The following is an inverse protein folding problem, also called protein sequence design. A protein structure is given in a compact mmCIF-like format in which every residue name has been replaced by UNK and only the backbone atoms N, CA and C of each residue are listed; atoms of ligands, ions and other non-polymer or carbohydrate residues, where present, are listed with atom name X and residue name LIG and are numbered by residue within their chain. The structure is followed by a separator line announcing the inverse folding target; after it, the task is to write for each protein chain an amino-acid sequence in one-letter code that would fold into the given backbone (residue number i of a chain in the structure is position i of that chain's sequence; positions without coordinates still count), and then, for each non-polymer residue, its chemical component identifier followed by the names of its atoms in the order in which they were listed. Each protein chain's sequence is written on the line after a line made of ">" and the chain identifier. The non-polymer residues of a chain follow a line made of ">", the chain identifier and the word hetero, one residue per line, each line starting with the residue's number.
data_IF_576887803269
#
_entry.id   IF_576887803269
#
_cell.length_a   1.000
_cell.length_b   1.000
_cell.length_c   1.000
_cell.angle_alpha   90.00
_cell.angle_beta   90.00
_cell.angle_gamma   90.00
#
_symmetry.space_group_name_H-M   'P 1'
#
loop_
_entity.id
_entity.type
_entity.pdbx_description
1 polymer ?
#
# COMPACT_ATOMS: atom_id res chain seq x y z
N UNK A 1 -7.91 0.92 -3.11
CA UNK A 1 -6.68 0.81 -2.01
C UNK A 1 -6.49 2.26 -1.22
N UNK A 2 -6.00 3.15 -2.31
CA UNK A 2 -5.84 4.35 -1.56
C UNK A 2 -6.91 4.95 -0.85
N UNK A 3 -8.34 4.65 -1.27
CA UNK A 3 -9.56 5.53 -0.98
C UNK A 3 -9.74 4.63 0.84
N UNK A 4 -9.45 3.53 1.18
CA UNK A 4 -9.13 2.81 2.05
C UNK A 4 -8.63 3.37 3.33
N UNK A 5 -7.55 3.79 2.54
CA UNK A 5 -6.66 4.62 3.74
C UNK A 5 -6.55 6.11 3.89
N UNK A 6 -7.01 6.88 2.85
CA UNK A 6 -7.67 8.17 2.91
C UNK A 6 -9.09 8.50 3.21
N UNK A 7 -9.94 8.03 3.12
CA UNK A 7 -11.25 8.13 3.70
C UNK A 7 -12.17 8.96 2.31
N UNK A 8 -11.21 9.11 1.34
CA UNK A 8 -11.97 10.07 0.22
C UNK A 8 -11.57 9.43 -0.85
N UNK A 9 -12.43 9.67 -1.72
CA UNK A 9 -12.00 9.40 -3.49
C UNK A 9 -10.65 10.52 -4.00
N UNK A 10 -9.74 9.75 -4.40
CA UNK A 10 -8.70 10.02 -5.43
C UNK A 10 -8.71 11.38 -5.78
N UNK A 11 -7.76 12.33 -5.90
CA UNK A 11 -8.19 13.29 -6.49
C UNK A 11 -9.35 14.42 -6.50
N UNK A 12 -10.34 13.93 -5.17
CA UNK A 12 -10.96 15.16 -4.74
C UNK A 12 -11.32 16.17 -4.87
N UNK A 13 -10.04 16.84 -4.90
CA UNK A 13 -10.18 18.01 -4.96
C UNK A 13 -9.82 18.56 -6.61
N UNK A 14 -9.80 18.13 -7.05
CA UNK A 14 -9.59 18.66 -8.54
C UNK A 14 -10.99 18.05 -9.51
N UNK A 15 -10.58 18.70 -10.70
CA UNK A 15 -11.77 18.36 -12.10
C UNK A 15 -11.68 17.06 -12.65
N UNK A 16 -12.33 16.03 -12.75
CA UNK A 16 -12.19 14.82 -13.47
C UNK A 16 -12.09 15.15 -15.19
N UNK A 17 -11.24 16.05 -15.25
CA UNK A 17 -11.26 16.12 -16.81
C UNK A 17 -10.01 15.55 -17.78
N UNK A 18 -9.79 15.88 -18.72
CA UNK A 18 -8.80 15.84 -19.80
C UNK A 18 -7.41 16.03 -19.23
N UNK A 19 -7.37 17.07 -18.44
CA UNK A 19 -5.82 17.62 -17.61
C UNK A 19 -5.48 16.64 -16.64
N UNK A 20 -6.41 16.18 -16.05
CA UNK A 20 -6.19 15.25 -14.85
C UNK A 20 -5.82 14.07 -15.19
N UNK A 21 -6.27 13.23 -16.51
CA UNK A 21 -6.15 12.06 -17.23
C UNK A 21 -4.62 12.13 -17.79
N UNK A 22 -3.84 13.58 -18.33
CA UNK A 22 -2.79 13.34 -18.74
C UNK A 22 -1.85 13.78 -17.42
N UNK A 23 -1.78 14.46 -16.35
CA UNK A 23 -1.57 14.32 -15.64
C UNK A 23 -0.95 12.50 -14.88
N UNK A 24 -2.18 12.07 -14.68
CA UNK A 24 -1.89 10.60 -14.34
C UNK A 24 -0.95 10.08 -15.26
N UNK A 25 -0.97 10.10 -16.85
CA UNK A 25 -0.32 9.62 -18.01
C UNK A 25 1.02 9.99 -17.76
N UNK A 26 1.54 11.00 -16.64
CA UNK A 26 2.64 11.95 -16.45
C UNK A 26 3.30 11.34 -15.22
N UNK A 27 2.85 10.50 -14.32
CA UNK A 27 2.65 9.71 -13.08
C UNK A 27 2.57 10.54 -12.02
N UNK A 28 1.56 11.19 -12.13
CA UNK A 28 0.79 12.24 -10.70
C UNK A 28 0.21 10.91 -10.56
N UNK A 29 0.26 10.61 -8.93
CA UNK A 29 -0.49 9.77 -8.18
C UNK A 29 -0.51 10.18 -7.10
N UNK A 30 -1.97 9.92 -6.22
CA UNK A 30 -2.36 9.92 -4.88
C UNK A 30 -1.09 10.12 -3.57
N UNK A 31 -1.07 11.25 -2.90
CA UNK A 31 -0.33 11.43 -2.44
C UNK A 31 -0.10 10.55 -1.27
N UNK A 32 0.57 9.32 -0.26
CA UNK A 32 0.49 8.84 0.48
C UNK A 32 0.28 9.27 1.64
N UNK A 33 -0.85 8.79 2.31
CA UNK A 33 -1.54 9.42 3.65
C UNK A 33 -0.55 9.06 4.72
N UNK A 34 -0.51 10.01 5.78
CA UNK A 34 0.13 9.85 6.87
C UNK A 34 -0.36 8.65 8.02
N UNK A 35 0.27 7.42 8.39
CA UNK A 35 -0.11 6.37 8.69
C UNK A 35 -0.15 5.59 8.33
N UNK A 36 -0.72 4.92 6.74
CA UNK A 36 -0.14 3.97 6.03
C UNK A 36 0.58 3.20 6.45
N UNK A 37 0.55 2.44 6.64
CA UNK A 37 2.38 1.36 6.94
C UNK A 37 2.60 1.17 5.35
N UNK A 38 3.74 0.96 5.90
CA UNK A 38 4.89 1.06 4.61
C UNK A 38 4.22 -0.04 3.85
N UNK A 39 4.32 -1.28 4.05
CA UNK A 39 4.18 -2.41 3.26
C UNK A 39 2.97 -2.22 2.20
N UNK A 40 1.87 -1.65 2.88
CA UNK A 40 0.44 -1.09 2.09
C UNK A 40 0.54 0.04 1.26
N UNK A 41 1.64 0.79 1.28
CA UNK A 41 2.08 2.01 0.96
C UNK A 41 2.91 1.17 -0.69
N UNK A 42 3.98 0.18 -0.44
CA UNK A 42 4.64 0.20 -1.00
C UNK A 42 3.26 -1.17 -2.13
N UNK A 43 3.22 -1.64 -1.65
CA UNK A 43 2.24 -2.40 -2.70
C UNK A 43 1.06 -2.06 -3.14
N UNK A 44 0.62 -0.65 -2.84
CA UNK A 44 0.08 0.80 -3.99
C UNK A 44 0.65 1.21 -4.76
N UNK A 45 2.04 1.82 -4.46
CA UNK A 45 3.05 1.92 -5.93
C UNK A 45 2.91 0.95 -6.82
N UNK A 46 3.36 -0.35 -6.46
CA UNK A 46 3.36 -1.18 -7.01
C UNK A 46 2.18 -1.63 -8.26
N UNK A 47 1.34 -1.23 -7.72
CA UNK A 47 -0.32 -1.50 -8.31
C UNK A 47 -0.97 -0.18 -9.61
N UNK A 48 0.09 0.93 -9.12
CA UNK A 48 -0.20 1.71 -10.17
C UNK A 48 1.20 2.18 -10.77
N UNK A 49 2.06 0.89 -10.87
CA UNK A 49 3.23 1.48 -11.88
C UNK A 49 3.43 2.13 -13.41
N UNK A 50 3.84 2.89 -13.82
CA UNK A 50 3.95 3.60 -15.42
C UNK A 50 4.16 2.37 -16.35
N UNK A 51 4.91 0.78 -15.88
CA UNK A 51 5.02 -0.22 -16.41
C UNK A 51 4.71 -1.16 -15.89
N UNK A 52 2.69 -1.65 -16.87
CA UNK A 52 2.13 -2.22 -16.89
C UNK A 52 2.56 -3.26 -16.45
N UNK A 53 4.11 -4.41 -16.95
CA UNK A 53 4.60 -4.95 -16.90
C UNK A 53 4.96 -5.45 -15.18
N UNK A 54 5.19 -4.60 -14.33
CA UNK A 54 5.62 -4.48 -13.02
C UNK A 54 3.84 -4.21 -11.79
N UNK A 55 3.22 -4.08 -12.61
CA UNK A 55 1.82 -4.14 -11.88
C UNK A 55 1.85 -6.00 -11.45
N UNK A 56 1.30 -5.92 -9.78
CA UNK A 56 1.11 -6.76 -9.77
C UNK A 56 -0.43 -7.42 -10.30
N UNK A 57 -0.63 -8.99 -10.28
CA UNK A 57 -1.44 -9.40 -10.39
C UNK A 57 -2.62 -9.86 -9.56
N UNK A 58 -3.93 -9.48 -9.90
CA UNK A 58 -5.04 -9.19 -8.64
C UNK A 58 -4.74 -10.79 -7.65
N UNK A 59 -3.98 -12.19 -8.20
CA UNK A 59 -3.79 -13.24 -7.15
C UNK A 59 -2.55 -12.53 -6.34
N UNK A 60 -1.27 -11.93 -6.81
CA UNK A 60 -0.75 -11.58 -5.81
C UNK A 60 -0.90 -10.06 -5.04
N UNK A 61 -1.57 -9.61 -5.23
CA UNK A 61 -2.28 -8.47 -4.61
C UNK A 61 -3.13 -9.01 -3.67
N UNK A 62 -4.31 -10.13 -3.46
CA UNK A 62 -4.52 -10.98 -2.62
C UNK A 62 -3.94 -11.56 -1.26
N UNK A 63 -2.82 -11.94 -2.37
CA UNK A 63 -1.65 -13.19 -1.42
C UNK A 63 -0.97 -12.18 -0.44
N UNK A 64 -0.99 -11.10 -0.43
CA UNK A 64 -0.14 -9.82 -0.10
C UNK A 64 -0.71 -9.30 0.86
N UNK A 65 -2.11 -8.85 0.96
CA UNK A 65 -3.24 -8.58 1.94
C UNK A 65 -3.57 -9.67 2.99
N UNK A 66 -3.77 -10.98 2.20
CA UNK A 66 -4.07 -11.82 2.74
C UNK A 66 -2.87 -12.37 4.04
N UNK A 67 -1.61 -12.37 3.20
CA UNK A 67 -0.49 -12.87 4.77
C UNK A 67 -0.12 -11.47 5.24
N UNK A 68 -0.36 -10.25 4.93
CA UNK A 68 -0.14 -8.88 5.85
C UNK A 68 -1.45 -9.17 7.10
N UNK A 69 -2.56 -9.45 7.08
CA UNK A 69 -3.34 -9.27 7.57
C UNK A 69 -3.43 -10.75 8.97
N UNK A 70 -3.08 -11.64 8.38
CA UNK A 70 -2.65 -12.92 8.71
C UNK A 70 -1.58 -13.08 9.79
N UNK A 71 -0.31 -12.84 9.02
CA UNK A 71 1.03 -12.46 9.82
C UNK A 71 0.66 -11.25 10.91
N UNK A 72 -0.23 -10.22 11.00
CA UNK A 72 -0.28 -9.17 11.74
C UNK A 72 -0.84 -9.98 13.06
N UNK A 73 -2.30 -10.63 12.46
CA UNK A 73 -2.70 -11.68 13.50
C UNK A 73 -1.96 -12.27 14.62
N UNK A 74 -0.74 -12.75 13.82
CA UNK A 74 -0.13 -13.98 14.69
C UNK A 74 1.07 -13.05 15.92
N UNK A 75 1.37 -12.08 15.35
CA UNK A 75 2.19 -11.16 15.96
C UNK A 75 1.27 -10.93 17.03
N UNK A 76 0.46 -10.17 16.96
CA UNK A 76 -0.60 -9.54 18.11
C UNK A 76 -1.00 -10.72 19.55
N UNK A 77 -0.72 -11.88 18.98
CA UNK A 77 -1.22 -13.04 19.55
C UNK A 77 0.06 -13.40 20.62
N UNK A 78 1.50 -13.37 19.74
CA UNK A 78 2.34 -13.93 20.12
C UNK A 78 3.45 -12.80 21.22
N UNK A 79 2.98 -11.63 20.93
CA UNK A 79 3.66 -10.22 21.54
C UNK A 79 3.36 -10.08 23.36
N UNK A 80 4.31 -11.02 24.02
CA UNK A 80 4.51 -10.54 25.18
C UNK A 80 6.36 -10.66 25.09
N UNK A 81 6.79 -11.80 24.68
CA UNK A 81 8.21 -12.20 24.84
C UNK A 81 9.05 -12.66 23.74
N UNK A 82 8.81 -12.73 22.69
CA UNK A 82 9.70 -13.52 21.29
C UNK A 82 10.43 -12.46 20.33
N UNK A 83 9.43 -10.68 20.30
CA UNK A 83 9.46 -9.86 19.45
C UNK A 83 11.07 -9.27 19.61
N UNK A 84 11.29 -9.31 21.39
CA UNK A 84 13.18 -8.72 21.80
C UNK A 84 13.82 -9.43 21.06
N UNK A 85 13.73 -10.54 20.94
CA UNK A 85 15.03 -11.66 20.00
C UNK A 85 15.37 -11.70 18.50
N UNK A 86 13.86 -10.70 17.30
CA UNK A 86 14.23 -10.56 16.50
C UNK A 86 15.03 -9.16 16.15
N UNK A 87 15.04 -8.25 17.47
CA UNK A 87 15.10 -6.84 16.95
C UNK A 87 16.65 -7.11 17.71
N UNK A 88 17.34 -8.25 18.29
CA UNK A 88 18.65 -7.70 18.44
C UNK A 88 19.49 -8.89 17.39
N UNK A 89 18.88 -9.17 16.54
CA UNK A 89 19.16 -10.11 15.31
C UNK A 89 19.48 -9.49 14.25
N UNK A 90 19.27 -8.31 14.27
CA UNK A 90 19.33 -7.42 12.85
C UNK A 90 20.41 -5.92 13.45
N UNK A 91 21.14 -6.06 14.51
CA UNK A 91 22.58 -5.08 14.80
C UNK A 91 24.03 -6.21 14.70
#
# INVERSE_FOLDING_TARGET
>A
MWELTSGVPPFNNQEHDFQLCLNICQDDRPKIIDGTPICYADLMKRCWDSNPLKRPTAIEVRRFIFNWYFNSSYIDSTNSWEVEQYIDKTK
#
